data_IF_452919822892
#
_entry.id   IF_452919822892
#
_cell.length_a   1.000
_cell.length_b   1.000
_cell.length_c   1.000
_cell.angle_alpha   90.00
_cell.angle_beta   90.00
_cell.angle_gamma   90.00
#
_symmetry.space_group_name_H-M   'P 1'
#
loop_
_entity.id
_entity.type
_entity.pdbx_description
1 polymer ?
#
# COMPACT_ATOMS: atom_id res chain seq x y z
N UNK A 1 0.71 1.32 -24.13
CA UNK A 1 1.12 -0.32 -23.85
C UNK A 1 -0.02 -1.23 -23.86
N UNK A 2 -0.16 -1.94 -24.82
CA UNK A 2 -1.79 -2.97 -24.36
C UNK A 2 -1.57 -3.79 -23.12
N UNK A 3 -1.08 -4.06 -22.07
CA UNK A 3 -1.44 -4.97 -21.13
C UNK A 3 -2.58 -5.62 -20.81
N UNK A 4 -2.58 -7.18 -21.15
CA UNK A 4 -3.82 -7.43 -20.48
C UNK A 4 -3.96 -7.49 -18.77
N UNK A 5 -5.19 -8.01 -18.01
CA UNK A 5 -5.30 -8.29 -16.66
C UNK A 5 -4.74 -9.18 -16.32
N UNK A 6 -4.40 -10.72 -17.18
CA UNK A 6 -3.84 -11.57 -16.56
C UNK A 6 -2.23 -11.14 -16.47
N UNK A 7 -1.83 -10.44 -17.45
CA UNK A 7 -0.12 -10.00 -17.88
C UNK A 7 -0.18 -9.38 -16.35
N UNK A 8 -0.88 -8.02 -16.03
CA UNK A 8 -0.81 -7.86 -14.50
C UNK A 8 -0.46 -8.89 -13.55
N UNK A 9 -1.93 -9.41 -13.37
CA UNK A 9 -1.64 -10.80 -11.88
C UNK A 9 -0.80 -11.42 -12.47
N UNK A 10 -0.17 -11.64 -13.28
CA UNK A 10 1.09 -12.71 -13.41
C UNK A 10 2.50 -11.99 -12.66
N UNK A 11 2.46 -10.37 -13.37
CA UNK A 11 3.42 -9.70 -13.13
C UNK A 11 3.34 -9.40 -11.44
N UNK A 12 2.41 -9.52 -10.77
CA UNK A 12 2.06 -9.52 -9.38
C UNK A 12 3.03 -10.40 -8.38
N UNK A 13 2.66 -12.27 -8.95
CA UNK A 13 3.31 -13.11 -8.95
C UNK A 13 4.50 -13.43 -9.10
N UNK A 14 5.20 -12.88 -10.38
CA UNK A 14 6.97 -12.55 -10.39
C UNK A 14 7.15 -11.57 -9.61
N UNK A 15 6.94 -10.26 -9.24
CA UNK A 15 7.44 -9.83 -8.27
C UNK A 15 7.54 -9.85 -6.53
N UNK A 16 6.58 -10.70 -6.03
CA UNK A 16 6.72 -11.92 -5.32
C UNK A 16 7.76 -12.21 -4.85
N UNK A 17 8.22 -12.59 -5.99
CA UNK A 17 9.82 -13.80 -6.08
C UNK A 17 10.71 -12.88 -6.89
N UNK A 18 11.46 -11.89 -6.39
CA UNK A 18 12.37 -11.26 -7.05
C UNK A 18 13.79 -12.69 -7.69
N UNK A 19 13.68 -12.37 -8.96
CA UNK A 19 14.94 -13.05 -9.23
C UNK A 19 16.18 -12.38 -8.78
N UNK A 20 16.65 -11.13 -8.27
CA UNK A 20 17.45 -10.71 -7.43
C UNK A 20 17.23 -9.41 -6.79
N UNK A 21 17.59 -9.70 -5.12
CA UNK A 21 17.26 -8.99 -3.91
C UNK A 21 17.92 -7.56 -4.25
N UNK A 22 19.17 -7.17 -4.63
CA UNK A 22 19.98 -6.29 -5.06
C UNK A 22 19.20 -5.13 -6.33
N UNK A 23 19.06 -5.80 -7.24
CA UNK A 23 17.74 -5.93 -7.99
C UNK A 23 16.42 -4.72 -7.85
N UNK A 24 15.76 -5.58 -6.74
CA UNK A 24 14.49 -5.73 -6.32
C UNK A 24 14.67 -4.18 -5.66
N UNK A 25 15.43 -3.74 -4.94
CA UNK A 25 15.65 -2.91 -4.40
C UNK A 25 15.33 -1.42 -5.28
N UNK A 26 15.75 -1.26 -6.33
CA UNK A 26 15.38 -0.29 -7.54
C UNK A 26 14.77 -0.51 -8.82
N UNK A 27 14.60 -1.80 -8.91
CA UNK A 27 13.58 -2.25 -10.07
C UNK A 27 12.83 -3.16 -9.89
N UNK A 28 11.75 -2.79 -10.54
CA UNK A 28 10.55 -4.33 -10.58
C UNK A 28 10.07 -4.58 -12.18
N UNK A 29 9.77 -6.08 -12.19
CA UNK A 29 9.45 -6.83 -13.15
C UNK A 29 7.86 -6.28 -13.57
N UNK A 30 8.13 -5.72 -15.09
CA UNK A 30 6.85 -5.43 -15.89
C UNK A 30 6.78 -6.63 -17.50
N UNK A 31 5.60 -6.75 -17.73
CA UNK A 31 5.11 -7.89 -18.84
C UNK A 31 5.30 -6.70 -19.93
N UNK A 32 5.64 -6.89 -21.01
CA UNK A 32 5.13 -5.90 -22.39
C UNK A 32 5.10 -6.91 -23.52
N UNK A 33 3.94 -6.43 -24.11
CA UNK A 33 3.42 -7.36 -25.17
C UNK A 33 4.30 -6.45 -26.59
N UNK A 34 4.94 -6.89 -27.68
CA UNK A 34 5.49 -6.63 -28.16
C UNK A 34 4.66 -7.13 -29.69
N UNK A 35 4.03 -6.52 -30.38
CA UNK A 35 3.54 -6.55 -31.61
C UNK A 35 4.35 -7.05 -32.95
N UNK A 36 3.37 -8.27 -33.52
CA UNK A 36 4.30 -8.85 -34.22
C UNK A 36 4.24 -8.01 -35.89
N UNK A 37 5.11 -7.46 -36.50
CA UNK A 37 5.21 -6.46 -37.07
C UNK A 37 5.20 -6.90 -38.42
N UNK A 38 4.20 -7.69 -38.46
CA UNK A 38 3.29 -8.18 -39.83
C UNK A 38 2.30 -8.29 -40.04
N UNK A 39 1.22 -8.04 -38.88
CA UNK A 39 0.08 -7.70 -39.24
C UNK A 39 -1.09 -6.85 -40.03
N UNK A 40 -2.01 -6.92 -40.85
CA UNK A 40 -2.57 -5.63 -41.22
C UNK A 40 -3.97 -5.24 -40.33
N UNK A 41 -3.82 -6.54 -39.68
CA UNK A 41 -5.10 -6.14 -38.44
C UNK A 41 -4.27 -5.87 -36.91
N UNK A 42 -4.69 -5.03 -36.26
CA UNK A 42 -4.47 -5.13 -35.37
C UNK A 42 -4.67 -5.04 -34.28
N UNK A 43 -6.04 -5.98 -33.99
CA UNK A 43 -6.78 -5.94 -33.07
C UNK A 43 -6.95 -7.38 -32.48
N UNK A 44 -6.16 -8.67 -32.84
CA UNK A 44 -5.84 -9.36 -31.77
C UNK A 44 -4.47 -9.95 -30.99
N UNK A 45 -4.80 -9.23 -29.78
CA UNK A 45 -3.74 -9.18 -28.58
C UNK A 45 -2.92 -10.43 -28.49
N UNK A 46 -3.69 -11.59 -28.40
CA UNK A 46 -3.65 -12.78 -27.65
C UNK A 46 -1.99 -13.33 -29.07
N UNK A 47 -2.04 -12.83 -30.31
CA UNK A 47 -1.12 -13.30 -31.19
C UNK A 47 0.54 -12.75 -30.68
N UNK A 48 0.47 -11.26 -29.73
CA UNK A 48 2.07 -10.92 -29.58
C UNK A 48 2.63 -11.68 -28.59
N UNK A 49 4.21 -11.34 -28.90
CA UNK A 49 4.96 -12.17 -28.30
C UNK A 49 4.99 -11.65 -26.87
N UNK A 50 5.67 -12.39 -26.04
CA UNK A 50 5.28 -11.94 -24.57
C UNK A 50 7.17 -11.26 -24.19
N UNK A 51 7.17 -10.04 -23.84
CA UNK A 51 8.23 -9.79 -23.54
C UNK A 51 8.38 -9.37 -22.39
N UNK A 52 9.28 -8.69 -21.42
CA UNK A 52 9.86 -8.68 -20.05
C UNK A 52 10.32 -7.79 -20.30
N UNK A 53 10.49 -6.41 -19.13
CA UNK A 53 11.60 -5.46 -19.10
C UNK A 53 11.53 -5.48 -17.43
N UNK A 54 12.72 -4.75 -16.89
CA UNK A 54 12.63 -4.09 -15.50
C UNK A 54 12.71 -3.06 -15.66
N UNK A 55 11.36 -2.39 -14.85
CA UNK A 55 11.10 -1.15 -14.77
C UNK A 55 12.09 -0.29 -13.41
N UNK A 56 12.02 1.25 -13.24
CA UNK A 56 12.71 1.78 -12.26
C UNK A 56 11.54 1.92 -11.29
N UNK A 57 12.13 1.44 -9.66
CA UNK A 57 11.01 1.66 -8.99
C UNK A 57 11.64 0.80 -8.31
N UNK A 58 11.30 0.55 -6.74
CA UNK A 58 11.62 -0.53 -5.64
C UNK A 58 10.53 -1.51 -5.67
N UNK A 59 10.90 -2.82 -5.67
CA UNK A 59 9.85 -3.89 -5.79
C UNK A 59 9.72 -4.25 -4.26
N UNK A 60 8.69 -3.29 -3.70
CA UNK A 60 8.35 -3.41 -2.16
C UNK A 60 8.08 -4.26 -1.66
N UNK A 61 7.23 -5.28 -2.18
CA UNK A 61 6.46 -6.26 -2.33
C UNK A 61 7.12 -7.75 -1.89
N UNK A 62 8.23 -7.80 -2.55
CA UNK A 62 9.52 -9.09 -3.04
C UNK A 62 10.59 -8.68 -1.94
N UNK A 63 10.70 -7.93 -1.71
CA UNK A 63 11.89 -7.41 -0.51
C UNK A 63 10.68 -7.85 0.87
N UNK A 64 9.63 -7.39 0.85
CA UNK A 64 8.90 -7.86 2.12
C UNK A 64 8.91 -9.05 2.47
N UNK A 65 8.44 -10.09 1.43
CA UNK A 65 8.12 -11.33 1.27
C UNK A 65 9.56 -11.78 1.74
N UNK A 66 10.66 -11.77 0.65
CA UNK A 66 12.19 -12.37 1.31
C UNK A 66 12.57 -12.04 2.86
N UNK A 67 12.03 -10.60 3.38
CA UNK A 67 12.24 -10.14 4.54
C UNK A 67 11.42 -11.54 5.91
N UNK A 68 10.15 -11.88 5.30
CA UNK A 68 9.66 -11.99 6.21
C UNK A 68 10.01 -13.93 5.86
N UNK A 69 10.74 -14.42 4.78
CA UNK A 69 11.03 -15.58 4.67
C UNK A 69 12.14 -15.93 5.66
N UNK A 70 13.17 -15.15 5.09
CA UNK A 70 14.68 -14.98 5.73
C UNK A 70 14.27 -14.89 7.30
N UNK A 71 13.71 -14.12 7.96
CA UNK A 71 13.50 -13.95 9.40
C UNK A 71 12.91 -15.30 9.79
N UNK A 72 12.25 -16.02 9.33
CA UNK A 72 11.75 -16.81 9.81
C UNK A 72 12.74 -18.05 9.69
N UNK A 73 13.80 -18.06 8.38
CA UNK A 73 14.75 -18.78 8.92
C UNK A 73 16.50 -18.26 9.62
N UNK A 74 16.49 -17.31 9.90
CA UNK A 74 17.05 -16.96 11.68
C UNK A 74 16.52 -17.38 12.66
N UNK A 75 15.24 -17.57 12.78
CA UNK A 75 14.39 -17.83 13.80
C UNK A 75 14.81 -19.71 14.02
N UNK A 76 14.49 -20.29 12.91
CA UNK A 76 14.84 -21.60 13.13
C UNK A 76 16.92 -21.98 12.96
N UNK A 77 17.09 -21.33 12.67
CA UNK A 77 19.03 -21.52 13.10
C UNK A 77 19.00 -21.28 14.88
N UNK A 78 18.22 -21.09 15.35
CA UNK A 78 18.27 -20.48 16.88
C UNK A 78 19.78 -19.91 17.13
N UNK A 79 20.79 -20.28 18.34
CA UNK A 79 21.99 -19.12 18.46
C UNK A 79 22.84 -18.80 17.02
N UNK A 80 22.55 -19.96 15.77
CA UNK A 80 23.49 -19.71 14.86
C UNK A 80 23.63 -18.47 14.25
N UNK A 81 21.66 -18.15 14.29
CA UNK A 81 20.93 -17.13 13.34
C UNK A 81 20.99 -15.59 14.30
N UNK A 82 21.30 -15.51 15.78
CA UNK A 82 21.26 -14.97 16.32
C UNK A 82 22.29 -13.33 16.29
N UNK A 83 23.50 -13.29 15.74
CA UNK A 83 24.37 -12.35 15.46
C UNK A 83 23.81 -11.65 14.43
N UNK A 84 22.99 -12.34 13.27
CA UNK A 84 22.48 -11.45 12.25
C UNK A 84 20.92 -10.75 12.48
N UNK A 85 20.94 -11.50 13.47
CA UNK A 85 19.22 -11.02 14.13
C UNK A 85 19.73 -10.13 14.80
N UNK A 86 20.84 -9.43 15.88
CA UNK A 86 21.38 -8.75 16.52
C UNK A 86 22.15 -7.54 15.65
N UNK A 87 22.42 -7.72 13.86
CA UNK A 87 22.67 -6.75 13.14
C UNK A 87 21.09 -6.00 12.83
N UNK A 88 20.52 -6.84 12.11
CA UNK A 88 19.09 -6.15 11.69
C UNK A 88 18.78 -5.50 12.46
N UNK A 89 18.04 -5.68 13.89
CA UNK A 89 17.55 -5.26 14.86
C UNK A 89 18.36 -3.62 15.25
N UNK A 90 19.70 -3.58 15.51
CA UNK A 90 20.52 -2.58 15.18
C UNK A 90 20.36 -1.44 14.38
N UNK A 91 20.26 -2.41 13.37
CA UNK A 91 20.23 -1.77 11.55
C UNK A 91 18.95 -0.81 11.62
N UNK A 92 17.46 -1.42 12.42
CA UNK A 92 16.40 -1.02 12.82
C UNK A 92 15.96 0.34 13.34
N UNK A 93 16.88 0.14 14.45
CA UNK A 93 17.27 1.22 15.97
C UNK A 93 17.84 2.09 15.26
N UNK A 94 19.33 2.01 14.22
CA UNK A 94 19.72 3.54 13.64
C UNK A 94 19.00 3.94 12.31
N UNK A 95 17.76 3.27 11.70
CA UNK A 95 16.74 3.88 11.45
C UNK A 95 15.55 4.93 11.76
N UNK A 96 15.67 4.08 12.95
CA UNK A 96 14.17 4.79 13.67
C UNK A 96 14.92 6.49 14.30
N UNK A 97 16.23 6.21 14.38
CA UNK A 97 16.91 7.53 14.52
C UNK A 97 16.97 8.42 13.22
N UNK A 98 17.20 8.26 12.50
CA UNK A 98 17.13 8.93 10.99
C UNK A 98 15.96 9.39 10.72
N UNK A 99 15.08 8.06 10.88
CA UNK A 99 13.24 8.89 11.02
C UNK A 99 13.04 9.37 11.76
N UNK A 100 13.60 9.99 12.85
CA UNK A 100 12.94 10.86 13.92
C UNK A 100 13.76 12.07 13.41
N UNK A 101 15.02 12.51 12.65
CA UNK A 101 15.23 13.58 11.91
C UNK A 101 14.76 13.62 10.43
N UNK A 102 14.41 13.04 9.69
CA UNK A 102 12.90 13.41 8.47
C UNK A 102 11.28 14.13 9.49
N UNK A 103 11.39 13.05 10.15
CA UNK A 103 9.88 13.54 10.93
C UNK A 103 10.13 15.75 11.79
N UNK A 104 11.25 15.87 11.82
CA UNK A 104 11.72 17.41 12.20
C UNK A 104 11.53 18.31 10.70
N UNK A 105 11.97 17.85 10.17
CA UNK A 105 12.31 18.36 8.46
C UNK A 105 10.64 18.48 7.95
N UNK A 106 10.15 17.44 8.04
CA UNK A 106 8.72 17.07 7.40
C UNK A 106 7.88 18.10 7.12
N UNK A 107 7.69 18.87 8.28
CA UNK A 107 6.35 20.31 7.79
C UNK A 107 6.85 21.31 6.99
N UNK A 108 8.55 21.55 6.49
CA UNK A 108 8.75 22.35 5.75
C UNK A 108 8.68 21.65 4.52
N UNK A 109 8.64 20.43 4.49
CA UNK A 109 8.88 19.80 3.11
C UNK A 109 7.39 19.39 2.51
N UNK A 110 6.52 19.23 3.57
CA UNK A 110 5.20 18.99 3.35
C UNK A 110 4.17 20.29 2.78
N UNK A 111 4.80 21.52 3.85
CA UNK A 111 4.57 22.73 3.08
C UNK A 111 4.67 22.81 1.72
N UNK A 112 6.14 22.97 0.98
CA UNK A 112 6.83 22.90 -0.21
C UNK A 112 5.45 22.33 -0.83
N UNK A 113 5.63 20.91 -0.53
CA UNK A 113 5.12 19.79 -1.88
C UNK A 113 3.73 20.11 -2.10
N UNK A 114 2.83 20.37 -0.83
CA UNK A 114 1.31 21.28 -1.12
C UNK A 114 1.69 22.74 -1.97
N UNK A 115 2.75 23.45 -1.87
CA UNK A 115 2.52 24.62 -2.08
C UNK A 115 2.83 24.36 -3.84
N UNK A 116 3.61 23.38 -4.23
CA UNK A 116 3.96 22.94 -5.03
C UNK A 116 3.12 23.20 -6.18
N UNK A 117 2.35 22.12 -5.61
CA UNK A 117 0.98 21.37 -6.28
C UNK A 117 -0.36 22.47 -6.57
N UNK A 118 -0.74 23.41 -5.76
CA UNK A 118 -1.29 24.32 -5.64
C UNK A 118 -1.17 25.23 -7.01
N UNK A 119 0.30 25.36 -6.68
CA UNK A 119 0.95 26.80 -7.84
C UNK A 119 0.42 25.79 -9.43
N UNK A 120 0.05 24.68 -9.55
CA UNK A 120 -0.15 23.62 -10.97
C UNK A 120 -1.58 24.13 -11.60
N UNK A 121 -1.96 24.39 -10.30
CA UNK A 121 -3.75 24.57 -10.56
C UNK A 121 -4.48 25.65 -11.99
N UNK A 122 -4.29 25.65 -12.85
CA UNK A 122 -4.62 26.29 -14.25
C UNK A 122 -5.88 26.88 -13.90
N UNK A 123 -7.11 26.17 -13.51
CA UNK A 123 -8.34 26.25 -13.28
C UNK A 123 -9.10 25.25 -12.11
N UNK A 124 -9.20 25.82 -11.36
CA UNK A 124 -10.04 24.85 -10.18
C UNK A 124 -11.62 25.07 -10.49
N UNK A 125 -12.12 25.91 -11.39
CA UNK A 125 -13.19 25.96 -11.65
C UNK A 125 -14.12 25.34 -12.80
N UNK A 126 -13.40 24.88 -13.36
CA UNK A 126 -12.93 23.96 -14.81
C UNK A 126 -13.14 22.25 -14.51
N UNK A 127 -12.27 22.43 -13.52
CA UNK A 127 -12.29 20.65 -12.89
C UNK A 127 -13.20 20.53 -12.24
N UNK A 128 -13.54 21.26 -11.23
CA UNK A 128 -14.84 21.17 -10.25
C UNK A 128 -16.35 21.25 -11.10
N UNK A 129 -16.47 21.83 -12.69
CA UNK A 129 -17.47 22.06 -13.32
C UNK A 129 -17.93 20.96 -13.93
N UNK A 130 -16.75 19.82 -14.68
CA UNK A 130 -17.57 19.02 -15.69
C UNK A 130 -17.03 17.85 -14.65
N UNK A 131 -16.27 17.53 -13.79
CA UNK A 131 -15.67 16.21 -12.79
C UNK A 131 -16.30 16.55 -11.18
N UNK A 132 -16.77 18.04 -10.93
CA UNK A 132 -17.01 17.87 -9.48
C UNK A 132 -17.85 17.07 -8.76
N UNK A 133 -18.88 16.30 -9.14
CA UNK A 133 -19.83 15.40 -8.82
C UNK A 133 -18.62 13.99 -8.92
N UNK A 134 -18.03 13.67 -9.90
CA UNK A 134 -16.84 12.63 -9.54
C UNK A 134 -16.27 13.06 -8.32
N UNK A 135 -15.64 13.59 -8.10
CA UNK A 135 -14.44 14.27 -7.18
C UNK A 135 -15.09 14.00 -5.82
N UNK A 136 -16.57 14.72 -5.91
CA UNK A 136 -16.99 14.67 -4.46
C UNK A 136 -17.55 13.14 -3.96
N UNK A 137 -17.68 12.47 -4.58
CA UNK A 137 -18.64 10.40 -4.67
C UNK A 137 -17.51 10.15 -4.21
N UNK A 138 -16.10 10.36 -4.87
CA UNK A 138 -15.01 9.34 -4.26
C UNK A 138 -14.31 10.66 -2.81
N UNK A 139 -14.34 11.82 -2.74
CA UNK A 139 -13.72 12.23 -1.58
C UNK A 139 -14.66 11.67 -0.12
N UNK A 140 -16.52 11.52 -0.83
CA UNK A 140 -17.38 11.00 0.60
C UNK A 140 -17.01 9.75 0.46
N UNK A 141 -17.12 9.07 -0.54
CA UNK A 141 -16.99 7.45 0.08
C UNK A 141 -15.47 7.14 0.54
N UNK A 142 -14.58 7.91 0.65
CA UNK A 142 -13.53 7.67 1.36
C UNK A 142 -13.41 8.31 2.88
N UNK A 143 -14.30 9.59 3.20
CA UNK A 143 -14.41 9.80 4.44
C UNK A 143 -15.28 9.25 5.21
N UNK A 144 -16.60 8.50 4.45
CA UNK A 144 -17.30 7.48 4.96
C UNK A 144 -16.90 6.35 4.98
N UNK A 145 -15.82 5.65 4.22
CA UNK A 145 -14.55 4.57 4.44
C UNK A 145 -13.97 4.61 6.01
N UNK A 146 -13.47 6.35 5.75
CA UNK A 146 -12.14 6.17 6.81
C UNK A 146 -12.96 5.96 8.43
N UNK A 147 -13.94 7.62 8.21
CA UNK A 147 -14.76 7.56 9.62
C UNK A 147 -15.70 6.93 9.96
N UNK A 148 -16.07 5.83 8.88
CA UNK A 148 -17.95 4.82 9.30
C UNK A 148 -17.02 3.75 9.26
N UNK A 149 -17.17 3.32 7.65
CA UNK A 149 -16.94 2.00 7.84
C UNK A 149 -15.72 1.10 8.71
N UNK A 150 -14.13 1.91 8.84
CA UNK A 150 -13.13 0.85 9.47
C UNK A 150 -13.55 1.82 11.15
N UNK A 151 -14.00 2.54 11.31
CA UNK A 151 -14.49 3.15 12.81
C UNK A 151 -15.52 1.98 13.52
N UNK A 152 -16.00 1.55 12.27
CA UNK A 152 -16.92 0.27 13.09
C UNK A 152 -16.36 -0.46 13.03
N UNK A 153 -15.34 -1.18 12.06
CA UNK A 153 -14.90 -2.24 12.42
C UNK A 153 -14.06 -2.18 13.50
N UNK A 154 -13.15 -1.23 13.77
CA UNK A 154 -12.22 -0.90 14.67
C UNK A 154 -12.94 -1.22 16.33
N UNK A 155 -14.64 -0.57 16.29
CA UNK A 155 -15.16 -0.87 17.39
C UNK A 155 -15.85 -1.67 17.80
N UNK A 156 -15.66 -2.49 16.86
CA UNK A 156 -16.21 -4.44 16.87
C UNK A 156 -15.48 -5.02 17.02
N UNK A 157 -14.01 -4.81 16.85
CA UNK A 157 -12.65 -5.66 17.21
C UNK A 157 -12.48 -5.52 18.36
N UNK A 158 -12.15 -4.07 18.95
CA UNK A 158 -11.36 -3.61 19.84
C UNK A 158 -12.41 -3.04 20.99
N UNK A 159 -13.53 -2.94 20.86
CA UNK A 159 -14.86 -2.04 21.97
C UNK A 159 -14.15 -1.15 22.13
N UNK A 160 -13.59 -0.24 21.40
CA UNK A 160 -12.78 1.18 21.54
C UNK A 160 -13.04 2.29 20.31
N UNK A 161 -13.21 3.22 20.98
CA UNK A 161 -13.13 4.45 19.90
C UNK A 161 -11.94 4.65 19.21
N UNK A 162 -11.97 4.68 17.58
CA UNK A 162 -10.42 5.05 17.50
C UNK A 162 -10.01 6.32 17.06
N UNK A 163 -11.08 7.29 17.62
CA UNK A 163 -10.46 8.64 17.32
C UNK A 163 -9.68 9.21 17.83
N UNK A 164 -8.82 8.56 19.22
CA UNK A 164 -7.80 8.59 20.02
C UNK A 164 -6.81 8.37 19.13
N UNK A 165 -6.90 7.19 18.36
CA UNK A 165 -5.62 6.88 17.80
C UNK A 165 -5.23 7.78 16.31
N UNK A 166 -6.42 7.72 15.51
CA UNK A 166 -6.62 8.68 14.50
C UNK A 166 -5.63 10.29 14.99
N UNK A 167 -6.12 10.80 16.13
CA UNK A 167 -5.47 12.04 16.50
C UNK A 167 -4.09 12.05 16.80
N UNK A 168 -3.69 10.81 17.30
CA UNK A 168 -2.14 10.75 16.99
C UNK A 168 -1.50 10.60 15.72
N UNK A 169 -1.90 9.76 14.81
CA UNK A 169 -1.70 9.99 13.77
C UNK A 169 -1.77 11.03 12.86
N UNK A 170 -2.03 12.58 13.18
CA UNK A 170 -1.96 13.59 12.45
C UNK A 170 -0.98 13.73 11.70
N UNK A 171 0.37 13.57 12.19
CA UNK A 171 1.08 13.86 11.57
C UNK A 171 1.25 13.09 9.93
N UNK A 172 1.33 11.24 10.49
CA UNK A 172 1.15 10.38 9.48
C UNK A 172 0.22 11.45 8.34
N UNK A 173 -0.87 11.50 8.90
CA UNK A 173 -1.81 12.01 7.94
C UNK A 173 -1.60 13.13 7.31
N UNK A 174 -1.12 13.94 7.42
CA UNK A 174 -0.47 15.17 6.71
C UNK A 174 0.68 14.91 5.59
N UNK A 175 1.40 14.08 6.28
CA UNK A 175 2.64 13.85 5.41
C UNK A 175 2.22 12.87 4.41
N UNK A 176 1.18 11.97 4.30
CA UNK A 176 0.61 11.04 3.59
C UNK A 176 -0.36 11.65 3.07
N UNK A 177 -0.98 13.04 3.05
CA UNK A 177 -1.76 13.73 2.19
C UNK A 177 -0.20 14.65 1.23
N UNK A 178 0.40 15.05 1.75
CA UNK A 178 1.43 15.91 1.00
C UNK A 178 2.59 15.01 0.25
N UNK A 179 3.04 13.85 0.76
CA UNK A 179 3.47 12.67 -0.23
C UNK A 179 3.02 12.56 -1.49
N UNK A 180 1.65 11.77 -1.29
CA UNK A 180 0.44 11.11 -1.60
C UNK A 180 1.61 9.56 -2.11
N UNK A 181 2.62 9.01 -1.28
CA UNK A 181 2.96 7.90 -1.24
C UNK A 181 2.99 7.23 0.16
N UNK A 182 1.97 5.94 0.08
CA UNK A 182 1.99 5.23 1.41
C UNK A 182 3.57 4.48 1.74
N UNK A 183 4.30 4.56 1.30
CA UNK A 183 5.77 3.75 1.07
C UNK A 183 6.41 4.85 1.32
N UNK A 184 6.18 6.10 0.90
CA UNK A 184 7.15 7.16 1.69
C UNK A 184 7.07 7.44 3.29
N UNK A 185 5.82 7.43 3.78
CA UNK A 185 5.34 7.45 5.02
C UNK A 185 5.67 6.25 5.98
N UNK A 186 5.74 5.28 5.42
CA UNK A 186 5.71 3.91 6.33
C UNK A 186 6.61 4.61 7.14
N UNK A 187 8.08 5.08 7.51
CA UNK A 187 9.07 4.97 8.49
C UNK A 187 8.71 6.23 9.60
N UNK A 188 7.30 7.15 9.30
CA UNK A 188 6.85 8.10 10.52
C UNK A 188 5.59 7.65 10.76
N UNK A 189 5.37 6.44 10.07
CA UNK A 189 3.52 5.56 10.72
C UNK A 189 4.55 4.52 11.47
N UNK A 190 5.58 3.83 11.34
CA UNK A 190 6.27 3.15 12.71
C UNK A 190 6.79 3.61 13.68
N UNK A 191 7.00 4.74 13.45
CA UNK A 191 7.40 5.80 14.83
C UNK A 191 6.02 6.22 15.41
N UNK A 192 5.88 6.65 14.83
CA UNK A 192 4.15 7.38 15.51
C UNK A 192 3.36 6.15 15.93
N UNK A 193 3.91 4.69 15.71
CA UNK A 193 2.78 3.61 16.12
C UNK A 193 3.78 3.41 17.55
N UNK A 194 4.81 2.94 17.42
CA UNK A 194 6.05 3.23 18.89
C UNK A 194 5.99 3.98 19.40
N UNK A 195 5.92 5.24 19.56
CA UNK A 195 5.36 6.18 20.48
C UNK A 195 3.96 6.23 20.97
N UNK A 196 2.96 5.12 20.56
CA UNK A 196 1.64 5.35 21.08
C UNK A 196 1.98 3.38 22.34
N UNK A 197 3.22 3.39 22.35
CA UNK A 197 3.36 2.29 23.04
C UNK A 197 2.93 0.83 22.34
N UNK A 198 3.05 0.58 21.31
CA UNK A 198 2.31 -0.67 20.04
C UNK A 198 3.97 -1.65 20.61
N UNK A 199 3.20 -2.74 20.62
CA UNK A 199 4.34 -3.60 20.21
C UNK A 199 5.51 -3.77 18.79
N UNK A 200 6.40 -3.55 18.47
CA UNK A 200 7.12 -3.88 17.60
C UNK A 200 7.12 -4.43 16.66
N UNK A 201 7.25 -6.10 17.45
CA UNK A 201 6.45 -7.08 16.42
C UNK A 201 5.67 -6.93 15.94
N UNK A 202 4.49 -6.41 16.44
CA UNK A 202 3.28 -6.16 15.49
C UNK A 202 3.38 -5.26 14.04
N UNK A 203 3.73 -4.29 14.85
CA UNK A 203 3.87 -2.70 13.56
C UNK A 203 4.94 -3.22 12.66
N UNK A 204 6.22 -3.48 12.92
CA UNK A 204 7.00 -4.01 11.82
C UNK A 204 6.24 -5.06 11.00
N UNK A 205 5.76 -5.70 11.18
CA UNK A 205 5.08 -7.29 10.67
C UNK A 205 4.07 -6.26 9.25
N UNK A 206 2.92 -5.61 10.15
CA UNK A 206 2.12 -5.75 9.38
C UNK A 206 1.86 -4.09 8.47
N UNK A 207 2.52 -3.12 9.10
CA UNK A 207 2.20 -1.91 8.47
C UNK A 207 3.19 -1.86 7.10
N UNK A 208 4.48 -2.80 6.86
CA UNK A 208 5.31 -2.87 5.95
C UNK A 208 4.32 -3.54 4.85
N UNK A 209 3.49 -4.79 5.45
CA UNK A 209 2.49 -5.62 4.22
C UNK A 209 1.80 -4.41 4.13
N UNK A 210 0.83 -3.73 4.63
CA UNK A 210 -0.75 -2.75 4.51
C UNK A 210 0.21 -1.91 3.64
N UNK A 211 1.39 -1.35 3.62
CA UNK A 211 1.73 0.22 3.05
C UNK A 211 1.79 -0.67 1.18
N UNK A 212 1.65 -2.03 1.29
CA UNK A 212 1.88 -2.42 -0.59
C UNK A 212 0.35 -3.21 -0.85
N UNK A 213 -0.08 -3.92 0.40
CA UNK A 213 -1.72 -4.87 -0.22
C UNK A 213 -3.11 -4.32 0.10
N UNK A 214 -2.87 -3.67 1.76
CA UNK A 214 -3.94 -3.06 1.81
C UNK A 214 -4.55 -1.31 1.33
N UNK A 215 -4.93 -1.55 0.14
CA UNK A 215 -5.23 -0.10 -0.56
C UNK A 215 -6.42 -0.02 -1.06
N UNK A 216 -7.42 0.17 0.44
CA UNK A 216 -8.77 0.60 0.24
C UNK A 216 -9.37 1.69 -0.63
N UNK A 217 -8.31 2.61 -0.12
CA UNK A 217 -8.99 4.28 -0.90
C UNK A 217 -8.20 3.91 -2.64
N UNK A 218 -7.93 2.84 -2.82
CA UNK A 218 -7.24 2.62 -4.71
C UNK A 218 -8.69 1.88 -5.32
N UNK A 219 -9.21 0.99 -4.42
CA UNK A 219 -10.19 0.09 -4.66
C UNK A 219 -10.99 1.01 -4.86
N UNK A 220 -11.96 1.78 -3.86
CA UNK A 220 -13.13 2.71 -3.62
C UNK A 220 -13.20 3.26 -4.62
N UNK A 221 -11.50 4.22 -5.21
CA UNK A 221 -11.44 5.38 -6.73
C UNK A 221 -11.61 4.13 -7.47
N UNK A 222 -10.92 3.18 -7.85
CA UNK A 222 -11.69 2.78 -8.81
C UNK A 222 -12.62 1.72 -9.56
N UNK A 223 -13.06 1.68 -8.30
CA UNK A 223 -14.48 1.21 -8.77
C UNK A 223 -15.69 2.21 -8.79
N UNK A 224 -15.38 3.65 -8.20
CA UNK A 224 -16.15 4.81 -8.50
C UNK A 224 -15.68 5.47 -9.89
N UNK A 225 -14.43 5.42 -10.01
CA UNK A 225 -13.89 5.73 -11.75
C UNK A 225 -14.58 4.88 -12.92
N UNK A 226 -14.73 3.37 -12.64
CA UNK A 226 -14.85 2.34 -13.68
C UNK A 226 -16.56 3.11 -13.66
N UNK A 227 -17.07 3.21 -12.95
CA UNK A 227 -18.77 3.07 -12.88
C UNK A 227 -18.99 4.63 -13.33
N UNK A 228 -18.06 5.82 -13.12
CA UNK A 228 -18.33 7.20 -13.44
C UNK A 228 -18.08 6.71 -14.91
N UNK A 229 -17.19 6.49 -15.48
CA UNK A 229 -16.73 6.40 -16.90
C UNK A 229 -18.26 5.75 -17.81
N UNK A 230 -18.37 4.34 -16.89
CA UNK A 230 -19.66 4.01 -18.06
C UNK A 230 -20.47 4.60 -18.40
N UNK A 231 -20.96 5.43 -16.92
CA UNK A 231 -22.10 6.29 -17.17
C UNK A 231 -21.77 7.86 -18.45
N UNK A 232 -20.32 8.51 -18.32
CA UNK A 232 -20.03 8.95 -19.18
C UNK A 232 -20.73 8.46 -20.38
N UNK A 233 -20.13 7.66 -20.75
CA UNK A 233 -20.34 6.39 -22.21
C UNK A 233 -21.35 6.16 -22.21
N UNK A 234 -22.35 6.17 -21.53
CA UNK A 234 -24.06 5.85 -21.26
C UNK A 234 -23.90 4.51 -21.63
N UNK A 235 -23.25 3.57 -21.02
CA UNK A 235 -22.77 2.43 -21.13
C UNK A 235 -23.65 1.79 -19.86
N UNK A 236 -25.10 1.02 -19.95
CA UNK A 236 -25.78 0.60 -19.10
C UNK A 236 -24.80 -0.60 -18.05
N UNK A 237 -24.61 -0.39 -16.72
CA UNK A 237 -23.66 -1.35 -16.55
C UNK A 237 -25.06 -2.53 -15.85
N UNK A 238 -25.01 -3.86 -15.94
CA UNK A 238 -25.18 -4.67 -15.55
C UNK A 238 -25.02 -5.22 -13.85
N UNK A 239 -26.13 -6.07 -13.38
CA UNK A 239 -25.64 -6.01 -11.51
C UNK A 239 -24.23 -7.10 -11.19
N UNK A 240 -24.17 -7.71 -12.24
CA UNK A 240 -23.07 -8.77 -12.95
C UNK A 240 -21.68 -7.86 -13.33
N UNK A 241 -21.66 -7.03 -14.01
CA UNK A 241 -20.81 -6.00 -14.55
C UNK A 241 -20.17 -5.21 -12.87
N UNK A 242 -21.41 -4.92 -12.31
CA UNK A 242 -21.23 -3.90 -10.89
C UNK A 242 -20.05 -4.69 -9.82
N UNK A 243 -20.21 -6.48 -9.59
CA UNK A 243 -19.77 -7.00 -9.04
C UNK A 243 -18.51 -7.79 -9.64
N UNK A 244 -18.45 -7.57 -11.05
CA UNK A 244 -16.69 -7.73 -11.67
C UNK A 244 -15.74 -6.55 -11.32
N UNK A 245 -16.29 -5.26 -11.43
CA UNK A 245 -15.63 -3.86 -10.91
C UNK A 245 -15.06 -4.21 -9.78
N UNK A 246 -16.46 -4.66 -8.53
CA UNK A 246 -15.97 -4.71 -7.18
C UNK A 246 -14.29 -5.87 -7.15
N UNK A 247 -14.53 -7.23 -7.48
CA UNK A 247 -13.45 -8.05 -7.51
C UNK A 247 -12.19 -7.28 -8.29
N UNK A 248 -12.35 -6.77 -9.50
CA UNK A 248 -11.09 -6.40 -9.76
C UNK A 248 -10.47 -5.70 -9.28
N UNK A 249 -11.66 -4.62 -8.82
CA UNK A 249 -10.47 -3.26 -8.34
C UNK A 249 -10.00 -3.78 -6.76
N UNK A 250 -10.52 -4.32 -6.07
CA UNK A 250 -9.80 -4.82 -4.81
C UNK A 250 -8.78 -6.16 -5.26
N UNK A 251 -8.54 -6.54 -6.39
CA UNK A 251 -7.27 -7.41 -6.58
C UNK A 251 -6.42 -6.56 -7.28
N UNK A 252 -7.07 -5.43 -8.38
CA UNK A 252 -6.01 -4.63 -8.57
C UNK A 252 -5.58 -3.60 -7.61
N UNK A 253 -6.10 -3.32 -6.23
CA UNK A 253 -5.19 -2.23 -5.65
C UNK A 253 -4.36 -2.92 -4.50
N UNK A 254 -4.11 -4.37 -4.67
CA UNK A 254 -3.15 -5.15 -4.00
C UNK A 254 -2.03 -5.22 -5.18
N UNK A 255 -2.30 -4.77 -6.14
CA UNK A 255 -1.00 -4.84 -7.43
C UNK A 255 -0.88 -3.28 -7.12
N UNK A 256 -1.48 -2.19 -7.10
CA UNK A 256 -0.98 -0.78 -7.32
C UNK A 256 0.37 -0.73 -5.96
N UNK A 257 1.55 -0.20 -6.22
CA UNK A 257 2.68 0.24 -5.50
C UNK A 257 2.14 1.53 -4.58
N UNK A 258 2.70 1.72 -3.84
CA UNK A 258 2.79 2.77 -2.93
C UNK A 258 3.14 3.89 -2.75
N UNK A 259 3.70 3.95 -4.23
CA UNK A 259 4.13 5.57 -5.20
C UNK A 259 2.91 6.12 -5.48
N UNK A 260 3.15 7.52 -5.87
CA UNK A 260 2.30 8.22 -6.33
C UNK A 260 1.45 8.14 -7.59
N UNK A 261 0.19 8.20 -7.59
CA UNK A 261 -0.35 8.57 -9.25
C UNK A 261 -0.52 6.44 -9.76
N UNK A 262 0.14 5.66 -8.92
CA UNK A 262 -0.49 4.05 -9.04
C UNK A 262 -1.17 3.39 -8.91
N UNK A 263 -2.86 3.77 -8.74
CA UNK A 263 -4.21 3.66 -8.76
C UNK A 263 -4.46 3.96 -10.39
N UNK A 264 -3.89 4.90 -11.69
CA UNK A 264 -4.33 5.06 -12.78
C UNK A 264 -3.70 3.89 -14.00
N UNK A 265 -2.27 3.09 -13.43
CA UNK A 265 -2.14 1.87 -14.22
C UNK A 265 -2.96 1.04 -13.43
N UNK A 266 -3.49 0.92 -12.46
CA UNK A 266 -4.25 -0.28 -12.24
C UNK A 266 -5.68 -0.31 -12.23
N UNK A 267 -6.14 1.36 -12.80
CA UNK A 267 -7.35 1.63 -13.43
C UNK A 267 -7.72 0.51 -15.43
N UNK A 268 -6.63 1.11 -15.73
CA UNK A 268 -6.77 0.38 -16.83
C UNK A 268 -7.10 -1.36 -16.93
N UNK A 269 -6.93 -2.11 -15.91
CA UNK A 269 -7.36 -3.74 -15.11
C UNK A 269 -8.75 -3.40 -15.22
N UNK A 270 -9.48 -2.56 -14.68
CA UNK A 270 -10.66 -2.28 -14.33
C UNK A 270 -11.49 -1.94 -15.28
N UNK A 271 -10.81 -1.07 -16.05
CA UNK A 271 -11.85 -1.15 -17.33
C UNK A 271 -11.86 -1.89 -18.57
N UNK A 272 -10.98 -2.58 -18.63
CA UNK A 272 -11.18 -3.81 -19.37
C UNK A 272 -11.86 -5.32 -19.10
N UNK A 273 -11.87 -5.13 -17.84
CA UNK A 273 -12.87 -6.19 -17.11
C UNK A 273 -13.98 -6.46 -17.43
N UNK A 274 -14.80 -5.06 -17.28
CA UNK A 274 -16.41 -4.48 -18.23
C UNK A 274 -16.20 -4.16 -19.27
N UNK A 275 -15.28 -4.21 -20.62
CA UNK A 275 -14.66 -3.91 -21.69
C UNK A 275 -15.05 -2.50 -21.82
N UNK A 276 -14.42 -1.92 -21.39
CA UNK A 276 -14.58 -0.10 -21.25
C UNK A 276 -13.28 0.22 -21.76
N UNK A 277 -13.04 1.11 -22.57
CA UNK A 277 -11.88 1.41 -23.54
C UNK A 277 -10.75 2.54 -22.36
N UNK A 278 -9.78 1.27 -22.23
CA UNK A 278 -8.65 2.00 -20.95
C UNK A 278 -8.01 3.25 -21.43
N UNK A 279 -8.36 3.68 -22.73
CA UNK A 279 -7.91 5.76 -23.24
C UNK A 279 -8.78 6.23 -22.35
N UNK A 280 -10.01 6.04 -21.84
CA UNK A 280 -11.11 6.78 -20.73
C UNK A 280 -10.24 7.17 -19.58
N UNK A 281 -9.15 6.72 -19.06
CA UNK A 281 -8.58 7.25 -17.91
C UNK A 281 -8.24 8.30 -18.00
N UNK A 282 -7.43 8.80 -19.36
CA UNK A 282 -7.03 10.35 -19.57
C UNK A 282 -8.40 11.38 -18.63
N UNK A 283 -9.62 10.59 -18.93
CA UNK A 283 -11.09 11.64 -18.50
C UNK A 283 -10.99 12.33 -17.14
N UNK A 284 -10.37 11.32 -16.14
CA UNK A 284 -9.88 11.50 -14.36
C UNK A 284 -8.66 11.95 -13.95
N UNK A 285 -7.75 11.95 -15.16
CA UNK A 285 -6.24 12.26 -15.10
C UNK A 285 -6.65 13.69 -14.17
N UNK A 286 -7.05 14.56 -14.62
CA UNK A 286 -7.08 15.77 -14.52
C UNK A 286 -7.43 16.33 -12.82
N UNK A 287 -8.26 15.33 -12.24
CA UNK A 287 -8.50 15.46 -11.00
C UNK A 287 -7.86 14.24 -9.65
N UNK A 288 -6.94 13.51 -10.89
CA UNK A 288 -6.18 12.09 -10.04
C UNK A 288 -5.29 12.75 -8.93
N UNK A 289 -4.50 13.55 -9.29
CA UNK A 289 -3.58 14.00 -8.39
C UNK A 289 -3.61 14.64 -7.24
N UNK A 290 -5.28 14.94 -6.74
CA UNK A 290 -5.85 15.53 -5.51
C UNK A 290 -6.36 14.11 -4.53
N UNK A 291 -7.27 13.82 -6.00
CA UNK A 291 -7.62 12.86 -5.11
C UNK A 291 -6.79 11.30 -4.91
N UNK A 292 -5.68 11.32 -5.15
CA UNK A 292 -4.75 10.19 -4.71
C UNK A 292 -3.91 10.77 -3.40
N UNK A 293 -3.88 12.15 -2.92
CA UNK A 293 -3.52 12.15 -1.34
C UNK A 293 -5.02 11.84 -0.26
N UNK A 294 -6.10 12.05 -0.95
CA UNK A 294 -7.10 11.43 -0.27
C UNK A 294 -7.11 9.74 0.27
N UNK A 295 -6.45 9.24 -0.93
CA UNK A 295 -6.24 8.14 -0.90
C UNK A 295 -5.53 7.51 -0.05
N UNK A 296 -4.12 7.80 -0.23
CA UNK A 296 -3.22 7.99 0.73
C UNK A 296 -3.14 8.12 2.10
N UNK A 297 -3.96 8.87 2.12
CA UNK A 297 -4.26 9.62 3.77
C UNK A 297 -5.04 7.95 4.23
N UNK A 298 -5.98 8.15 3.52
CA UNK A 298 -6.98 6.58 4.24
C UNK A 298 -6.37 5.07 4.20
N UNK A 299 -5.55 4.88 2.93
CA UNK A 299 -5.16 3.65 3.01
C UNK A 299 -3.63 3.68 4.16
N UNK A 300 -3.09 4.76 4.05
CA UNK A 300 -2.02 4.93 5.44
C UNK A 300 -3.41 4.81 7.39
N UNK A 301 -3.84 5.62 6.65
CA UNK A 301 -4.82 4.96 8.14
C UNK A 301 -5.32 4.13 8.65
N UNK A 302 -5.87 3.50 7.75
CA UNK A 302 -6.46 2.22 7.45
C UNK A 302 -5.43 1.09 8.03
N UNK A 303 -4.18 1.02 7.49
CA UNK A 303 -3.17 0.21 8.12
C UNK A 303 -2.79 0.11 9.36
N UNK A 304 -2.72 1.75 10.49
CA UNK A 304 -2.15 1.84 11.51
C UNK A 304 -3.23 1.20 12.56
N UNK A 305 -4.34 1.46 11.39
CA UNK A 305 -5.65 0.82 12.98
C UNK A 305 -6.04 -0.31 12.50
N UNK A 306 -5.72 -1.05 11.13
CA UNK A 306 -5.36 -2.28 11.26
C UNK A 306 -4.32 -2.96 12.43
N UNK A 307 -3.09 -2.65 12.37
CA UNK A 307 -2.21 -3.41 13.27
C UNK A 307 -2.86 -2.35 14.84
N UNK A 308 -3.09 -1.97 15.09
CA UNK A 308 -3.97 -1.71 16.53
C UNK A 308 -5.36 -2.94 16.93
N UNK A 309 -5.77 -3.21 15.98
CA UNK A 309 -6.86 -3.93 15.89
C UNK A 309 -5.60 -5.72 16.12
N UNK A 310 -5.12 -6.23 15.16
CA UNK A 310 -4.29 -7.45 15.27
C UNK A 310 -3.50 -7.34 16.61
N UNK A 311 -3.12 -6.17 16.87
CA UNK A 311 -2.22 -6.24 18.73
C UNK A 311 -3.46 -6.13 19.34
N UNK A 312 -4.40 -5.54 19.54
CA UNK A 312 -5.16 -6.06 20.56
C UNK A 312 -5.96 -7.56 20.64
N UNK A 313 -5.83 -8.15 19.20
CA UNK A 313 -6.48 -9.40 19.32
C UNK A 313 -5.34 -10.49 19.38
N UNK A 314 -3.96 -10.31 19.50
CA UNK A 314 -3.25 -11.04 19.49
C UNK A 314 -2.44 -10.86 20.68
N UNK A 315 -3.07 -10.16 21.54
CA UNK A 315 -2.18 -10.29 22.58
C UNK A 315 -1.93 -10.96 23.78
N UNK A 316 -2.56 -12.07 23.88
CA UNK A 316 -2.16 -13.69 24.30
C UNK A 316 -1.24 -14.34 23.92
N UNK A 317 -0.89 -14.01 22.72
CA UNK A 317 -0.08 -14.12 21.75
C UNK A 317 1.25 -14.06 21.80
N UNK A 318 1.47 -13.03 21.95
CA UNK A 318 2.61 -11.98 22.64
C UNK A 318 3.13 -11.75 24.00
N UNK A 319 2.51 -12.19 24.74
CA UNK A 319 2.15 -12.59 26.46
C UNK A 319 2.98 -13.46 26.29
N UNK A 320 2.33 -14.75 26.03
CA UNK A 320 2.83 -16.09 26.05
C UNK A 320 4.40 -16.34 25.30
N UNK A 321 4.31 -15.41 24.51
CA UNK A 321 6.01 -15.49 23.70
C UNK A 321 7.22 -14.84 24.69
N UNK A 322 6.55 -13.41 25.34
CA UNK A 322 7.68 -13.10 26.22
C UNK A 322 7.96 -13.73 27.46
N UNK A 323 6.63 -14.53 28.26
CA UNK A 323 6.60 -15.58 29.21
C UNK A 323 7.95 -16.89 29.08
N UNK A 324 7.95 -17.22 27.71
CA UNK A 324 8.71 -18.41 27.39
C UNK A 324 9.85 -18.07 26.88
N UNK A 325 10.38 -16.42 26.26
CA UNK A 325 11.53 -16.00 26.33
C UNK A 325 12.28 -15.62 27.85
N UNK A 326 11.17 -15.02 28.43
CA UNK A 326 11.92 -14.99 29.96
C UNK A 326 12.17 -16.35 30.92
N UNK A 327 11.48 -17.70 30.58
CA UNK A 327 11.71 -18.91 30.85
C UNK A 327 13.05 -19.60 30.27
N UNK A 328 13.26 -19.68 29.18
CA UNK A 328 14.59 -19.73 28.50
C UNK A 328 15.65 -19.00 29.07
N UNK A 329 15.46 -17.94 28.80
CA UNK A 329 17.07 -16.81 29.43
C UNK A 329 16.96 -17.18 30.69
N UNK A 330 16.61 -17.12 31.96
CA UNK A 330 16.38 -18.08 33.45
C UNK A 330 17.04 -19.74 33.20
N UNK A 331 16.66 -20.52 32.27
CA UNK A 331 17.23 -21.78 32.22
C UNK A 331 18.69 -22.25 31.65
N UNK A 332 19.14 -20.76 30.64
CA UNK A 332 19.95 -20.91 30.35
C UNK A 332 21.01 -19.84 31.12
N UNK A 333 20.34 -18.65 31.99
CA UNK A 333 21.58 -18.73 33.37
C UNK A 333 21.61 -19.12 33.82
N UNK A 334 20.82 -20.63 34.72
CA UNK A 334 21.27 -21.45 35.38
C UNK A 334 22.43 -22.27 35.13
N UNK A 335 22.34 -22.85 34.17
CA UNK A 335 23.01 -23.95 33.41
C UNK A 335 25.07 -22.87 33.23
N UNK A 336 24.64 -21.54 32.74
CA UNK A 336 26.08 -20.92 32.80
C UNK A 336 26.51 -20.50 33.96
N UNK A 337 25.57 -20.68 35.40
CA UNK A 337 25.89 -21.24 37.01
C UNK A 337 26.58 -21.98 37.61
N UNK A 338 26.33 -23.27 37.21
CA UNK A 338 26.37 -24.72 37.08
C UNK A 338 27.94 -25.04 36.11
N UNK A 339 28.18 -24.50 35.16
CA UNK A 339 29.01 -24.62 34.38
C UNK A 339 30.89 -24.28 34.94
N UNK A 340 30.15 -23.09 36.52
CA UNK A 340 31.58 -22.24 36.72
C UNK A 340 31.52 -22.48 38.35
#
# INVERSE_FOLDING_TARGET
MKITTTDTMLDLIRNIFPSNIVQACIQHYQTVLKEPGNMTDDSDISNWTITSKYVDGTNTLGIVIFGIVFGIALAKMGEAGEPVLNFFNSLSEAMMIITSWVIWISPIGVMCLVTSKLLEIQNFGAIVGQLGFYFLTVVLGLILHGFGTLTIIFFVCTRKLPFKVISQLGQVMVTAFGTSSSSATLPITLQCLDSMGMDPRITRFVVPIGATINMDGTALYEAVAAIFIAQVRGIELSFINVIAISITATAASVGAAGIPQAGLITMVMVLNTVGLPAEDVTLIIAVDWLLDRFRTTINVMCDALGAVIIEHMSKGELDAVTINREEDNVELAQLRKTES
#
